data_IF_819764861707
#
_entry.id   IF_819764861707
#
_cell.length_a   1.000
_cell.length_b   1.000
_cell.length_c   1.000
_cell.angle_alpha   90.00
_cell.angle_beta   90.00
_cell.angle_gamma   90.00
#
_symmetry.space_group_name_H-M   'P 1'
#
loop_
_entity.id
_entity.type
_entity.pdbx_description
1 polymer ?
#
# COMPACT_ATOMS: atom_id res chain seq x y z
N UNK A 1 12.75 -33.68 4.48
CA UNK A 1 13.29 -33.94 5.93
C UNK A 1 12.96 -32.53 6.44
N UNK A 2 11.68 -32.10 7.35
CA UNK A 2 11.39 -31.24 8.55
C UNK A 2 12.15 -31.34 9.17
N UNK A 3 12.64 -29.77 10.16
CA UNK A 3 13.38 -30.46 10.93
C UNK A 3 12.29 -30.32 12.08
N UNK A 4 12.31 -31.56 13.10
CA UNK A 4 11.96 -31.48 14.42
C UNK A 4 12.53 -30.49 15.56
N UNK A 5 11.55 -29.72 15.26
CA UNK A 5 11.56 -28.49 16.85
C UNK A 5 10.88 -27.14 16.72
N UNK A 6 9.97 -27.12 15.51
CA UNK A 6 9.06 -26.35 15.83
C UNK A 6 8.06 -26.65 16.15
N UNK A 7 7.70 -25.97 17.14
CA UNK A 7 6.55 -25.68 18.03
C UNK A 7 5.65 -24.31 17.77
N UNK A 8 4.30 -24.77 17.13
CA UNK A 8 3.88 -23.77 17.15
C UNK A 8 3.23 -23.17 17.85
N UNK A 9 3.30 -20.94 18.55
CA UNK A 9 2.79 -20.63 19.69
C UNK A 9 1.10 -20.98 20.04
N UNK A 10 1.06 -21.49 20.90
CA UNK A 10 -0.05 -21.73 21.57
C UNK A 10 -1.26 -20.58 21.63
N UNK A 11 -1.72 -20.06 20.37
CA UNK A 11 -2.32 -18.79 21.07
C UNK A 11 -3.85 -19.38 20.62
N UNK A 12 -4.78 -19.60 21.39
CA UNK A 12 -5.78 -20.12 20.99
C UNK A 12 -6.81 -18.80 20.58
N UNK A 13 -7.68 -19.08 19.01
CA UNK A 13 -8.14 -17.58 18.90
C UNK A 13 -8.47 -17.42 17.76
N UNK A 14 -7.09 -17.58 17.13
CA UNK A 14 -7.39 -17.24 15.35
C UNK A 14 -7.14 -19.03 14.39
N UNK A 15 -7.72 -19.08 13.81
CA UNK A 15 -7.21 -20.07 12.59
C UNK A 15 -6.85 -19.14 11.52
N UNK A 16 -5.00 -19.37 11.64
CA UNK A 16 -4.32 -18.49 10.67
C UNK A 16 -4.65 -19.41 9.49
N UNK A 17 -5.93 -19.30 8.37
CA UNK A 17 -5.78 -19.98 7.42
C UNK A 17 -4.17 -19.45 6.31
N UNK A 18 -3.63 -20.20 6.09
CA UNK A 18 -2.29 -20.63 5.27
C UNK A 18 -2.41 -19.68 4.42
N UNK A 19 -1.79 -18.32 4.26
CA UNK A 19 -2.02 -17.74 3.06
C UNK A 19 -0.73 -18.36 1.76
N UNK A 20 -1.53 -19.03 0.59
CA UNK A 20 -0.65 -19.20 -0.41
C UNK A 20 -0.72 -17.79 -1.76
N UNK A 21 1.01 -17.58 -1.55
CA UNK A 21 1.50 -16.72 -2.52
C UNK A 21 2.13 -17.30 -3.35
N UNK A 22 2.28 -16.92 -4.48
CA UNK A 22 3.23 -16.79 -6.33
C UNK A 22 4.00 -15.60 -5.81
N UNK A 23 5.45 -16.46 -6.06
CA UNK A 23 6.27 -14.95 -6.72
C UNK A 23 6.99 -15.52 -7.87
N UNK A 24 6.60 -14.86 -8.85
CA UNK A 24 7.89 -14.44 -10.32
C UNK A 24 9.13 -14.56 -9.24
N UNK A 25 9.95 -14.89 -10.82
CA UNK A 25 11.35 -15.06 -10.72
C UNK A 25 11.88 -13.50 -10.48
N UNK A 26 12.57 -14.03 -9.40
CA UNK A 26 13.51 -12.04 -8.97
C UNK A 26 12.33 -11.41 -8.44
N UNK A 27 11.41 -11.78 -7.92
CA UNK A 27 9.92 -10.89 -7.00
C UNK A 27 10.32 -10.97 -5.87
N UNK A 28 10.19 -9.90 -4.92
CA UNK A 28 10.08 -9.91 -3.68
C UNK A 28 9.23 -9.08 -2.97
N UNK A 29 9.09 -9.77 -1.60
CA UNK A 29 8.17 -9.83 -0.37
C UNK A 29 8.67 -9.50 0.72
N UNK A 30 7.89 -8.52 0.98
CA UNK A 30 8.34 -7.77 2.65
C UNK A 30 7.31 -8.21 3.85
N UNK A 31 7.64 -9.66 4.92
CA UNK A 31 6.93 -9.39 6.12
C UNK A 31 7.88 -8.70 7.31
N UNK A 32 6.59 -8.34 7.82
CA UNK A 32 7.39 -7.18 9.26
C UNK A 32 8.94 -6.57 8.92
N UNK A 33 9.58 -7.42 9.45
CA UNK A 33 11.52 -6.76 9.10
C UNK A 33 12.04 -7.97 8.46
N UNK A 34 11.78 -8.68 7.41
CA UNK A 34 12.05 -9.66 6.72
C UNK A 34 11.89 -9.67 5.00
N UNK A 35 12.55 -9.91 4.31
CA UNK A 35 12.31 -9.82 3.00
C UNK A 35 12.73 -11.14 2.57
N UNK A 36 11.60 -11.54 1.53
CA UNK A 36 12.18 -13.01 0.99
C UNK A 36 12.03 -12.51 -0.13
N UNK A 37 13.52 -13.02 -1.31
CA UNK A 37 13.06 -13.06 -2.74
C UNK A 37 13.45 -14.13 -3.22
N UNK A 38 12.58 -14.31 -4.26
CA UNK A 38 12.67 -15.64 -4.80
C UNK A 38 14.06 -15.88 -5.73
N UNK A 39 14.28 -17.14 -6.31
CA UNK A 39 15.24 -17.14 -7.11
C UNK A 39 14.77 -16.77 -8.65
N UNK A 40 15.37 -17.86 -9.36
CA UNK A 40 15.40 -17.56 -10.83
C UNK A 40 13.98 -18.08 -11.76
N UNK A 41 13.27 -19.25 -10.50
CA UNK A 41 11.79 -19.39 -11.19
C UNK A 41 11.00 -19.47 -10.17
N UNK A 42 9.85 -19.50 -10.77
CA UNK A 42 8.24 -19.07 -9.93
C UNK A 42 7.75 -20.06 -9.17
N UNK A 43 7.51 -20.03 -8.03
CA UNK A 43 7.79 -20.69 -6.47
C UNK A 43 6.37 -20.56 -6.14
N UNK A 44 5.62 -21.22 -5.57
CA UNK A 44 4.81 -21.01 -4.70
C UNK A 44 5.14 -21.14 -3.06
N UNK A 45 4.73 -20.13 -1.98
CA UNK A 45 5.05 -20.44 -0.90
C UNK A 45 3.81 -20.65 -0.04
N UNK A 46 3.64 -21.02 0.93
CA UNK A 46 2.51 -21.06 2.03
C UNK A 46 2.85 -20.13 3.18
N UNK A 47 2.25 -19.10 3.42
CA UNK A 47 2.62 -18.32 4.86
C UNK A 47 1.86 -18.76 5.98
N UNK A 48 1.98 -19.33 6.86
CA UNK A 48 1.66 -19.79 8.07
C UNK A 48 2.24 -18.21 8.57
N UNK A 49 1.55 -17.27 8.77
CA UNK A 49 2.00 -15.90 9.77
C UNK A 49 0.33 -15.81 9.78
N UNK A 50 0.22 -14.45 11.14
CA UNK A 50 -0.74 -13.60 11.60
C UNK A 50 -0.22 -12.18 11.10
N UNK A 51 0.69 -11.86 10.68
CA UNK A 51 1.45 -10.71 10.33
C UNK A 51 1.21 -10.30 9.32
N UNK A 52 0.97 -8.79 8.57
CA UNK A 52 0.42 -8.56 7.86
C UNK A 52 1.77 -8.02 6.71
N UNK A 53 1.76 -7.94 5.12
CA UNK A 53 3.08 -8.07 3.97
C UNK A 53 2.53 -7.19 3.33
N UNK A 54 3.55 -6.73 2.33
CA UNK A 54 3.85 -5.77 1.22
C UNK A 54 4.48 -6.90 0.00
N UNK A 55 4.31 -6.52 -1.37
CA UNK A 55 5.30 -7.17 -1.99
C UNK A 55 6.04 -6.26 -2.50
N UNK A 56 7.21 -6.05 -2.98
CA UNK A 56 8.40 -4.53 -3.13
C UNK A 56 7.38 -4.17 -4.40
N UNK A 57 7.28 -5.19 -4.94
CA UNK A 57 6.34 -3.79 -6.31
C UNK A 57 5.20 -2.86 -6.27
N UNK A 58 4.44 -3.74 -4.95
CA UNK A 58 3.64 -2.77 -4.19
C UNK A 58 4.10 -1.49 -3.14
N UNK A 59 5.61 -1.45 -2.92
CA UNK A 59 5.83 -0.73 -1.80
C UNK A 59 6.36 0.87 -2.36
N UNK A 60 6.29 1.79 -2.23
CA UNK A 60 6.36 3.15 -2.21
C UNK A 60 7.54 3.46 -1.25
N UNK A 61 8.88 4.02 -1.41
CA UNK A 61 9.47 4.56 0.08
C UNK A 61 9.40 5.85 -0.34
N UNK A 62 9.52 6.29 1.36
CA UNK A 62 9.31 7.98 1.73
C UNK A 62 10.25 8.64 0.35
N UNK A 63 11.23 8.32 0.36
CA UNK A 63 12.51 8.76 -0.90
C UNK A 63 11.20 8.85 -1.89
N UNK A 64 11.02 7.63 -2.31
CA UNK A 64 9.94 7.82 -3.67
C UNK A 64 8.67 8.83 -3.79
N UNK A 65 8.42 9.49 -2.70
CA UNK A 65 7.16 9.59 -2.73
C UNK A 65 6.94 11.71 -2.76
N UNK A 66 7.49 11.44 -4.00
CA UNK A 66 7.73 13.22 -4.74
C UNK A 66 6.14 13.89 -5.25
N UNK A 67 5.40 13.67 -4.70
CA UNK A 67 3.71 13.71 -5.45
C UNK A 67 2.95 13.52 -4.30
N UNK A 68 1.57 14.72 -3.61
CA UNK A 68 1.05 14.65 -2.63
C UNK A 68 0.03 12.94 -2.41
N UNK A 69 0.04 12.65 -3.64
CA UNK A 69 -0.76 11.61 -4.03
C UNK A 69 -0.12 10.11 -3.64
N UNK A 70 1.44 10.64 -3.66
CA UNK A 70 2.30 8.81 -3.57
C UNK A 70 2.86 9.32 -1.23
N UNK A 71 2.75 10.40 -1.10
CA UNK A 71 2.54 10.83 0.06
C UNK A 71 1.56 10.32 1.16
N UNK A 72 0.38 10.28 0.44
CA UNK A 72 -0.79 9.63 1.22
C UNK A 72 -0.48 7.89 0.71
N UNK A 73 -0.15 7.62 -0.10
CA UNK A 73 0.09 6.54 -0.42
C UNK A 73 0.97 5.91 0.37
N UNK A 74 1.91 6.26 1.24
CA UNK A 74 3.12 5.95 2.15
C UNK A 74 2.58 6.02 3.11
N UNK A 75 1.61 7.07 3.61
CA UNK A 75 0.65 6.70 4.76
C UNK A 75 -0.27 5.56 5.17
N UNK A 76 -0.87 5.22 4.10
CA UNK A 76 -1.93 3.81 3.81
C UNK A 76 -1.30 2.76 4.07
N UNK A 77 0.50 2.93 3.62
CA UNK A 77 1.20 1.62 3.91
C UNK A 77 1.77 1.49 5.60
N UNK A 78 2.08 2.67 6.13
CA UNK A 78 2.03 2.23 7.36
C UNK A 78 0.65 2.04 8.30
N UNK A 79 -0.22 2.69 7.62
CA UNK A 79 -1.85 2.22 8.32
C UNK A 79 -2.16 0.75 8.02
N UNK A 80 -1.34 0.07 6.91
CA UNK A 80 -1.51 -0.99 6.53
C UNK A 80 -1.05 -1.99 7.49
N UNK A 81 0.47 -1.83 7.92
CA UNK A 81 1.83 -2.38 8.39
C UNK A 81 1.64 -2.61 10.17
N UNK A 82 1.20 -1.48 10.60
CA UNK A 82 1.37 -1.00 12.19
C UNK A 82 -0.35 -1.06 12.83
N UNK A 83 -0.23 -1.88 14.06
CA UNK A 83 -1.66 -2.81 14.76
C UNK A 83 -1.87 -1.19 15.06
N UNK A 84 -1.53 -0.62 15.25
CA UNK A 84 -2.43 1.36 16.18
C UNK A 84 -1.92 2.24 15.21
N UNK A 85 -2.43 2.97 13.87
CA UNK A 85 -2.16 3.37 12.87
C UNK A 85 -1.90 5.03 13.04
N UNK A 86 -2.90 5.46 14.24
CA UNK A 86 -3.49 6.58 14.51
C UNK A 86 -2.65 7.79 14.00
N UNK A 87 -1.05 7.94 14.19
CA UNK A 87 -0.25 8.80 13.65
C UNK A 87 -0.31 9.09 12.48
N UNK A 88 -0.52 7.84 11.50
CA UNK A 88 -0.49 7.79 10.07
C UNK A 88 -2.08 8.24 9.53
N UNK A 89 -3.13 8.16 10.52
CA UNK A 89 -4.35 8.33 10.27
C UNK A 89 -4.55 9.57 10.57
N UNK A 90 -3.74 10.25 11.21
CA UNK A 90 -4.00 11.56 11.59
C UNK A 90 -3.62 12.44 10.42
N UNK A 91 -1.79 12.57 9.82
CA UNK A 91 -1.45 12.85 8.98
C UNK A 91 -2.11 12.57 7.64
N UNK A 92 -2.56 11.24 7.61
CA UNK A 92 -3.46 11.00 6.23
C UNK A 92 -4.59 11.95 5.83
N UNK A 93 -5.30 12.15 7.17
CA UNK A 93 -6.60 13.33 6.56
C UNK A 93 -6.24 14.78 6.66
N UNK A 94 -4.90 15.05 7.29
CA UNK A 94 -4.61 16.28 6.87
C UNK A 94 -4.14 16.79 5.41
N UNK A 95 -3.19 15.57 4.91
CA UNK A 95 -2.97 15.76 3.67
C UNK A 95 -3.52 15.52 2.59
N UNK A 96 -4.75 14.52 2.77
CA UNK A 96 -6.59 14.55 2.29
C UNK A 96 -6.81 15.49 1.94
N UNK A 97 -6.94 16.47 3.28
CA UNK A 97 -7.72 17.81 3.11
C UNK A 97 -7.05 19.13 2.29
N UNK A 98 -5.32 19.11 2.45
CA UNK A 98 -4.99 19.62 1.70
C UNK A 98 -4.53 19.32 0.16
N UNK A 99 -4.66 17.70 -0.65
CA UNK A 99 -5.19 17.68 -1.95
C UNK A 99 -6.46 18.18 -2.67
N UNK A 100 -7.58 17.73 -1.48
CA UNK A 100 -8.92 18.23 -2.14
C UNK A 100 -9.28 19.88 -2.35
N UNK A 101 -8.11 20.60 -1.37
CA UNK A 101 -8.03 21.87 -1.70
C UNK A 101 -8.09 22.21 -3.06
N UNK A 102 -6.53 21.78 -2.92
CA UNK A 102 -6.02 22.31 -3.99
C UNK A 102 -6.47 21.48 -5.51
N UNK A 103 -6.58 20.11 -6.01
CA UNK A 103 -7.16 19.60 -6.74
C UNK A 103 -8.92 18.86 -6.14
N UNK A 104 -9.69 19.79 -5.70
CA UNK A 104 -11.16 19.39 -5.63
C UNK A 104 -11.84 17.88 -6.70
N UNK A 105 -11.05 17.72 -7.79
CA UNK A 105 -11.35 16.64 -8.57
C UNK A 105 -11.21 15.32 -7.57
N UNK A 106 -10.06 14.96 -7.18
CA UNK A 106 -9.90 14.21 -6.26
C UNK A 106 -10.51 13.63 -5.52
N UNK A 107 -11.39 14.53 -4.82
CA UNK A 107 -12.58 14.55 -3.64
C UNK A 107 -13.35 12.76 -3.93
N UNK A 108 -13.45 12.59 -4.73
CA UNK A 108 -14.62 11.20 -4.67
C UNK A 108 -13.56 10.19 -4.38
N UNK A 109 -12.15 9.88 -4.84
CA UNK A 109 -11.09 9.01 -4.98
C UNK A 109 -10.50 9.18 -3.21
N UNK A 110 -10.44 10.47 -2.95
CA UNK A 110 -10.03 10.04 -1.15
C UNK A 110 -11.15 9.95 -0.30
N UNK A 111 -12.51 10.51 -0.40
CA UNK A 111 -13.53 9.39 0.12
C UNK A 111 -13.23 8.59 0.23
N UNK A 112 -13.36 7.26 -0.85
CA UNK A 112 -13.39 6.35 -1.10
C UNK A 112 -12.35 5.35 -0.74
N UNK A 113 -11.32 5.72 -0.15
CA UNK A 113 -9.76 5.41 0.50
C UNK A 113 -10.45 5.76 1.99
N UNK A 114 -11.01 7.07 2.02
CA UNK A 114 -11.52 7.22 3.90
C UNK A 114 -12.11 6.06 4.33
N UNK A 115 -13.45 6.00 3.07
CA UNK A 115 -14.57 4.92 3.94
C UNK A 115 -14.10 3.54 3.36
N UNK A 116 -12.98 2.81 3.36
CA UNK A 116 -11.90 1.70 2.86
C UNK A 116 -11.38 1.37 3.94
N UNK A 117 -11.11 2.65 4.48
CA UNK A 117 -10.07 2.58 5.80
C UNK A 117 -10.67 2.35 6.87
N UNK A 118 -12.36 3.20 6.93
CA UNK A 118 -12.72 3.34 8.41
C UNK A 118 -13.73 1.63 8.22
N UNK A 119 -13.68 1.48 7.43
CA UNK A 119 -14.44 -0.30 7.03
C UNK A 119 -13.13 -1.26 7.21
N UNK A 120 -12.01 -1.00 7.66
CA UNK A 120 -10.70 -2.03 7.92
C UNK A 120 -10.40 -2.43 7.07
N UNK A 121 -10.91 -2.41 5.30
CA UNK A 121 -10.62 -3.00 4.03
C UNK A 121 -8.89 -2.15 4.19
N UNK A 122 -8.14 -2.51 4.76
CA UNK A 122 -7.36 -1.73 4.28
C UNK A 122 -6.00 -2.33 3.38
N UNK A 123 -6.27 -3.55 2.64
CA UNK A 123 -5.71 -3.79 1.32
C UNK A 123 -6.45 -2.84 0.28
N UNK A 124 -7.96 -2.97 0.37
CA UNK A 124 -8.84 -2.13 -0.74
C UNK A 124 -8.26 -0.70 -0.31
N UNK A 125 -8.41 -0.40 0.65
CA UNK A 125 -7.73 1.36 0.81
C UNK A 125 -5.90 1.65 -0.06
N UNK A 126 -5.43 0.58 -0.34
CA UNK A 126 -3.93 0.59 -0.91
C UNK A 126 -4.21 0.21 -2.58
N UNK A 127 -5.56 -0.27 -2.39
CA UNK A 127 -5.38 -0.51 -3.86
C UNK A 127 -5.89 1.04 -4.64
N UNK A 128 -6.75 1.10 -3.85
CA UNK A 128 -7.27 2.76 -4.00
C UNK A 128 -6.61 3.92 -4.12
N UNK A 129 -5.71 3.81 -3.44
CA UNK A 129 -4.27 4.69 -2.90
C UNK A 129 -3.70 4.82 -4.13
N UNK A 130 -3.73 3.46 -4.94
CA UNK A 130 -2.45 3.29 -6.30
C UNK A 130 -3.27 3.90 -7.36
N UNK A 131 -5.00 3.90 -7.49
CA UNK A 131 -5.37 4.50 -8.50
C UNK A 131 -5.74 6.22 -8.65
N UNK A 132 -5.72 6.28 -7.37
CA UNK A 132 -5.42 8.24 -6.80
C UNK A 132 -3.96 8.39 -7.78
N UNK A 133 -2.97 7.62 -6.85
CA UNK A 133 -1.52 7.82 -7.49
C UNK A 133 -1.46 8.00 -9.20
N UNK A 134 -2.34 7.08 -10.09
CA UNK A 134 -2.03 6.94 -11.40
C UNK A 134 -3.07 8.34 -12.20
N UNK A 135 -4.19 9.13 -11.22
CA UNK A 135 -4.80 9.55 -11.50
C UNK A 135 -4.81 10.89 -11.30
N UNK A 136 -3.70 11.40 -10.19
CA UNK A 136 -2.49 12.65 -10.19
C UNK A 136 -1.69 12.68 -11.51
N UNK A 137 -1.00 11.54 -12.04
CA UNK A 137 -0.21 11.75 -13.08
C UNK A 137 -1.12 12.08 -14.24
N UNK A 138 -2.19 11.57 -14.45
CA UNK A 138 -3.06 11.96 -15.38
C UNK A 138 -3.91 13.61 -15.16
N UNK A 139 -4.11 14.13 -14.26
CA UNK A 139 -4.44 15.32 -13.85
C UNK A 139 -3.29 16.19 -14.09
N UNK A 140 -1.58 15.84 -13.86
CA UNK A 140 -0.49 16.57 -14.28
C UNK A 140 -0.03 16.93 -15.56
N UNK A 141 -0.39 15.65 -16.41
CA UNK A 141 -0.46 16.02 -17.51
C UNK A 141 -0.81 16.65 -18.35
N UNK A 142 -2.39 17.32 -17.65
CA UNK A 142 -3.13 18.08 -18.88
C UNK A 142 -3.30 19.42 -18.41
N UNK A 143 -1.84 19.62 -17.63
CA UNK A 143 -1.76 21.20 -17.29
C UNK A 143 -1.27 22.13 -18.48
N UNK A 144 -1.71 23.36 -18.58
CA UNK A 144 -1.96 24.06 -19.47
C UNK A 144 -1.36 24.27 -20.67
N UNK A 145 -2.55 23.98 -21.64
CA UNK A 145 -1.52 24.01 -23.56
C UNK A 145 -1.04 25.13 -23.34
N UNK A 146 -0.12 25.94 -23.69
CA UNK A 146 0.85 26.76 -23.84
C UNK A 146 0.00 27.77 -24.91
N UNK A 147 -0.81 28.22 -24.48
CA UNK A 147 -1.28 29.35 -25.70
C UNK A 147 -0.04 30.10 -26.29
N UNK A 148 0.24 30.04 -27.89
CA UNK A 148 1.24 30.89 -28.05
C UNK A 148 1.26 31.92 -28.51
N UNK A 149 2.02 32.83 -28.17
CA UNK A 149 2.59 33.93 -27.73
C UNK A 149 1.57 34.86 -29.10
N UNK A 150 0.60 35.47 -28.67
CA UNK A 150 -0.04 36.37 -29.50
C UNK A 150 0.82 37.21 -30.67
N UNK A 151 0.90 36.63 -32.44
CA UNK A 151 1.72 37.42 -33.04
C UNK A 151 0.69 38.82 -33.19
#
# INVERSE_FOLDING_TARGET
MLPEGWSAPKSPGLRAMPLKIELKPNERLIIGNAAIRNGDRRSSFLLETNTRFLRESDIITESEADTPCKQLYVLLQVMYLVDNPFEAETAFMALANEVMQAVPSMGPRIAAIHDATSANERYKALKLGRELIAYEQEVRGRGPATEPPAA
#
